data_IF_449310515997
#
_entry.id   IF_449310515997
#
_cell.length_a   1.000
_cell.length_b   1.000
_cell.length_c   1.000
_cell.angle_alpha   90.00
_cell.angle_beta   90.00
_cell.angle_gamma   90.00
#
_symmetry.space_group_name_H-M   'P 1'
#
loop_
_entity.id
_entity.type
_entity.pdbx_description
1 polymer ?
#
# COMPACT_ATOMS: atom_id res chain seq x y z
N UNK A 1 11.58 0.56 -5.44
CA UNK A 1 11.62 1.79 -4.47
C UNK A 1 11.61 1.22 -2.96
N UNK A 2 12.60 1.59 -2.12
CA UNK A 2 12.29 1.00 -0.45
C UNK A 2 10.99 1.53 0.38
N UNK A 3 10.83 1.21 1.27
CA UNK A 3 9.56 2.05 1.83
C UNK A 3 10.48 3.21 2.64
N UNK A 4 11.35 3.80 2.99
CA UNK A 4 11.82 4.42 2.94
C UNK A 4 11.75 5.88 2.18
N UNK A 5 12.24 5.05 0.91
CA UNK A 5 12.21 6.13 -0.33
C UNK A 5 10.28 6.91 -0.02
N UNK A 6 9.37 5.60 -0.36
CA UNK A 6 7.97 6.20 -0.35
C UNK A 6 7.73 6.70 0.90
N UNK A 7 8.29 6.78 1.93
CA UNK A 7 7.85 7.66 2.86
C UNK A 7 8.50 9.28 2.72
N UNK A 8 9.64 9.41 2.50
CA UNK A 8 9.93 10.57 1.94
C UNK A 8 8.96 11.22 0.61
N UNK A 9 8.66 9.95 -0.48
CA UNK A 9 7.73 10.58 -1.15
C UNK A 9 6.29 10.71 -0.54
N UNK A 10 5.93 10.49 0.33
CA UNK A 10 4.48 10.60 0.53
C UNK A 10 4.40 11.31 1.91
N UNK A 11 5.54 11.44 2.53
CA UNK A 11 5.24 12.44 3.69
C UNK A 11 4.51 11.57 4.95
N UNK A 12 4.69 10.34 4.74
CA UNK A 12 3.93 9.09 5.62
C UNK A 12 5.10 8.43 6.56
N UNK A 13 4.71 7.85 7.98
CA UNK A 13 5.78 7.14 8.02
C UNK A 13 6.32 5.95 7.78
N UNK A 14 7.61 5.69 7.61
CA UNK A 14 7.54 4.19 7.55
C UNK A 14 7.26 3.34 8.07
N UNK A 15 6.59 3.37 9.56
CA UNK A 15 5.73 2.26 10.51
C UNK A 15 4.43 2.57 9.76
N UNK A 16 3.40 3.40 9.08
CA UNK A 16 2.44 3.50 8.45
C UNK A 16 2.31 2.51 6.92
N UNK A 17 3.40 2.68 6.26
CA UNK A 17 3.72 1.91 5.02
C UNK A 17 4.16 0.38 5.39
N UNK A 18 4.63 0.08 5.97
CA UNK A 18 5.33 -0.92 6.50
C UNK A 18 3.65 -2.06 6.80
N UNK A 19 3.01 -1.06 7.97
CA UNK A 19 1.64 -1.54 8.34
C UNK A 19 0.80 -2.16 6.75
N UNK A 20 0.88 -1.07 6.32
CA UNK A 20 -0.08 -0.97 4.80
C UNK A 20 0.38 -2.13 3.82
N UNK A 21 1.77 -1.97 3.63
CA UNK A 21 2.46 -3.36 2.96
C UNK A 21 2.24 -4.51 3.20
N UNK A 22 2.18 -5.04 4.58
CA UNK A 22 2.19 -5.92 5.22
C UNK A 22 0.57 -6.42 5.37
N UNK A 23 -0.12 -5.75 4.82
CA UNK A 23 -1.74 -6.07 5.74
C UNK A 23 -2.24 -6.17 6.85
N UNK A 24 -1.22 -5.51 7.60
CA UNK A 24 -1.29 -5.55 9.21
C UNK A 24 -2.65 -4.60 9.62
N UNK A 25 -3.14 -3.93 8.63
CA UNK A 25 -4.33 -3.39 9.75
C UNK A 25 -5.57 -3.27 8.86
N UNK A 26 -6.50 -3.70 9.62
CA UNK A 26 -7.94 -4.04 9.69
C UNK A 26 -9.02 -3.04 8.59
N UNK A 27 -8.52 -1.82 8.47
CA UNK A 27 -8.81 -0.14 7.91
C UNK A 27 -8.04 0.61 7.29
N UNK A 28 -7.81 0.88 5.86
CA UNK A 28 -6.90 1.77 5.42
C UNK A 28 -7.34 3.02 5.30
N UNK A 29 -6.54 4.06 5.78
CA UNK A 29 -7.24 5.45 5.75
C UNK A 29 -6.97 6.06 4.19
N UNK A 30 -7.99 6.43 3.78
CA UNK A 30 -8.27 7.28 2.46
C UNK A 30 -6.90 7.99 2.31
N UNK A 31 -6.99 8.74 2.66
CA UNK A 31 -5.46 10.38 2.60
C UNK A 31 -4.17 9.11 2.67
N UNK A 32 -4.08 8.32 3.41
CA UNK A 32 -2.36 7.39 3.04
C UNK A 32 -2.57 6.82 1.77
N UNK A 33 -3.65 5.72 1.62
CA UNK A 33 -3.99 5.28 0.03
C UNK A 33 -3.59 6.04 -1.47
N UNK A 34 -4.76 7.58 -0.70
CA UNK A 34 -4.13 8.63 -2.03
C UNK A 34 -2.77 8.87 -2.16
N UNK A 35 -2.43 9.01 -1.50
CA UNK A 35 -0.89 9.95 -1.48
C UNK A 35 0.11 8.45 -2.16
N UNK A 36 -0.11 7.15 -1.64
CA UNK A 36 0.80 6.46 -2.19
C UNK A 36 0.63 5.27 -3.62
N UNK A 37 -0.65 5.80 -4.13
CA UNK A 37 -1.76 5.75 -5.58
C UNK A 37 -0.37 6.52 -6.06
N UNK A 38 -0.85 7.92 -5.78
CA UNK A 38 0.23 8.89 -6.78
C UNK A 38 1.66 8.96 -6.48
N UNK A 39 2.14 8.52 -5.64
CA UNK A 39 3.73 8.23 -5.36
C UNK A 39 3.74 6.85 -6.32
N UNK A 40 3.05 6.14 -6.67
CA UNK A 40 3.42 5.02 -7.42
C UNK A 40 2.55 5.23 -8.84
N UNK A 41 2.33 6.15 -9.25
CA UNK A 41 1.78 6.19 -10.33
C UNK A 41 0.02 5.06 -10.22
N UNK A 42 -0.46 4.70 -9.72
CA UNK A 42 -1.34 3.81 -9.56
C UNK A 42 -2.88 4.39 -9.84
N UNK A 43 -3.70 4.35 -10.47
CA UNK A 43 -4.49 5.07 -10.84
C UNK A 43 -5.78 4.67 -10.37
N UNK A 44 -5.68 3.24 -10.01
CA UNK A 44 -6.70 2.16 -9.11
C UNK A 44 -6.83 1.55 -8.44
N UNK A 45 -7.69 1.57 -7.14
CA UNK A 45 -7.63 1.07 -5.67
C UNK A 45 -7.04 -0.26 -6.25
N UNK A 46 -7.72 -0.83 -6.84
CA UNK A 46 -8.02 -2.53 -7.62
C UNK A 46 -6.01 -2.86 -7.95
N UNK A 47 -5.32 -1.89 -8.57
CA UNK A 47 -3.75 -2.01 -9.34
C UNK A 47 -3.34 -2.14 -7.35
N UNK A 48 -3.54 -1.45 -6.56
CA UNK A 48 -2.76 -1.63 -5.93
C UNK A 48 -3.10 -2.64 -4.63
N UNK A 49 -4.09 -2.73 -4.34
CA UNK A 49 -4.87 -3.81 -3.72
C UNK A 49 -5.57 -5.01 -4.18
N UNK A 50 -3.96 -5.86 -4.67
CA UNK A 50 -4.03 -7.35 -4.98
C UNK A 50 -5.15 -8.54 -4.17
N UNK A 51 -6.16 -8.87 -4.62
CA UNK A 51 -6.80 -10.18 -4.12
C UNK A 51 -5.52 -11.53 -3.99
N UNK A 52 -4.97 -11.59 -3.22
CA UNK A 52 -4.72 -12.84 -2.61
C UNK A 52 -5.66 -14.19 -2.57
N UNK A 53 -6.45 -14.70 -4.05
CA UNK A 53 -6.67 -15.98 -3.66
C UNK A 53 -6.04 -16.77 -3.40
N UNK A 54 -5.58 -17.50 -2.26
CA UNK A 54 -4.44 -18.79 -2.22
C UNK A 54 -5.00 -19.80 -3.61
N UNK A 55 -4.76 -19.97 -4.48
CA UNK A 55 -4.28 -20.77 -4.97
C UNK A 55 -4.21 -22.20 -4.52
N UNK A 56 -5.20 -23.08 -4.22
CA UNK A 56 -5.66 -24.08 -3.55
C UNK A 56 -5.10 -24.90 -4.82
N UNK A 57 -3.91 -24.94 -4.61
CA UNK A 57 -2.80 -26.07 -5.43
C UNK A 57 -3.72 -27.47 -5.65
N UNK A 58 -4.63 -27.98 -6.71
CA UNK A 58 -4.98 -29.00 -6.54
C UNK A 58 -4.36 -30.30 -7.26
#
# INVERSE_FOLDING_TARGET
>A
MSQKDLAEQTGLTIRLISEIANNKMKMYPKDALGKIMVALDVKNLGDLLQRIDEETDN
#
